data_IF_070408620064
#
_entry.id   IF_070408620064
#
_cell.length_a   1.000
_cell.length_b   1.000
_cell.length_c   1.000
_cell.angle_alpha   90.00
_cell.angle_beta   90.00
_cell.angle_gamma   90.00
#
_symmetry.space_group_name_H-M   'P 1'
#
loop_
_entity.id
_entity.type
_entity.pdbx_description
1 polymer ?
#
# COMPACT_ATOMS: atom_id res chain seq x y z
N UNK A 1 -48.01 43.70 -16.87
CA UNK A 1 -48.58 44.20 -15.90
C UNK A 1 -49.03 42.42 -15.71
N UNK A 2 -48.14 41.68 -13.91
CA UNK A 2 -48.97 40.58 -13.83
C UNK A 2 -50.51 40.38 -13.47
N UNK A 3 -50.73 39.33 -13.94
CA UNK A 3 -51.73 38.22 -13.07
C UNK A 3 -51.44 36.96 -12.99
N UNK A 4 -50.33 36.67 -12.33
CA UNK A 4 -50.15 35.43 -11.67
C UNK A 4 -51.30 35.14 -10.68
N UNK A 5 -52.77 34.12 -10.84
CA UNK A 5 -53.29 33.99 -9.51
C UNK A 5 -53.27 32.34 -9.84
N UNK A 6 -52.50 31.78 -9.36
CA UNK A 6 -52.27 30.36 -8.53
C UNK A 6 -53.35 30.10 -8.11
N UNK A 7 -54.16 29.51 -8.22
CA UNK A 7 -55.41 28.74 -8.17
C UNK A 7 -55.08 27.33 -6.92
N UNK A 8 -54.71 27.66 -5.70
CA UNK A 8 -54.37 26.27 -5.03
C UNK A 8 -55.56 25.83 -5.01
N UNK A 9 -55.38 24.50 -5.61
CA UNK A 9 -56.15 23.38 -5.53
C UNK A 9 -56.81 23.43 -4.17
N UNK A 10 -58.15 23.70 -3.63
CA UNK A 10 -58.12 22.93 -2.58
C UNK A 10 -58.69 21.57 -2.15
N UNK A 11 -58.61 20.57 -1.64
CA UNK A 11 -59.22 19.20 -1.34
C UNK A 11 -60.74 19.46 -1.87
N UNK A 12 -60.82 18.52 -2.35
CA UNK A 12 -62.15 18.17 -2.71
C UNK A 12 -62.56 17.17 -1.28
N UNK A 13 -63.33 17.63 -1.34
CA UNK A 13 -64.33 16.78 0.53
C UNK A 13 -65.72 15.64 -0.60
N UNK A 14 -64.99 14.23 -0.71
CA UNK A 14 -66.02 13.50 -1.03
C UNK A 14 -66.65 13.06 0.38
N UNK A 15 -67.54 13.78 0.48
CA UNK A 15 -68.78 13.60 1.37
C UNK A 15 -69.74 12.92 1.34
N UNK A 16 -68.78 11.31 1.47
CA UNK A 16 -69.93 10.38 1.49
C UNK A 16 -71.13 10.15 2.27
N UNK A 17 -72.28 10.87 2.55
CA UNK A 17 -73.35 11.17 3.59
C UNK A 17 -74.36 9.64 2.78
N UNK A 18 -74.25 8.43 4.00
CA UNK A 18 -74.65 7.76 3.85
C UNK A 18 -76.13 8.11 4.91
N UNK A 19 -77.12 8.65 3.73
CA UNK A 19 -78.48 9.38 4.20
C UNK A 19 -79.60 8.25 4.83
N UNK A 20 -79.27 7.90 6.23
CA UNK A 20 -80.56 7.35 6.72
C UNK A 20 -81.52 7.86 6.95
N UNK A 21 -82.27 8.34 5.76
CA UNK A 21 -83.47 8.84 6.03
C UNK A 21 -84.47 8.01 5.68
N UNK A 22 -85.37 7.62 7.25
CA UNK A 22 -86.35 6.16 6.94
C UNK A 22 -87.36 6.66 5.83
N UNK A 23 -87.54 6.54 4.84
CA UNK A 23 -88.91 6.14 3.70
C UNK A 23 -88.20 5.52 2.59
N UNK A 24 -88.32 4.05 2.52
CA UNK A 24 -87.56 3.47 1.59
C UNK A 24 -85.74 3.30 1.20
N UNK A 25 -85.77 2.07 1.64
CA UNK A 25 -84.28 1.68 1.62
C UNK A 25 -83.58 1.13 0.10
N UNK A 26 -82.95 2.69 -0.38
CA UNK A 26 -81.96 2.34 -1.68
C UNK A 26 -80.85 2.97 -1.59
N UNK A 27 -79.86 2.45 -1.68
CA UNK A 27 -78.61 2.81 -1.40
C UNK A 27 -78.38 3.99 -2.55
N UNK A 28 -78.13 5.49 -2.51
CA UNK A 28 -78.21 6.17 -3.41
C UNK A 28 -76.97 6.77 -3.06
N UNK A 29 -75.71 6.80 -4.47
CA UNK A 29 -74.86 7.27 -4.51
C UNK A 29 -74.87 8.52 -5.11
N UNK A 30 -74.13 9.53 -4.34
CA UNK A 30 -73.74 11.28 -4.95
C UNK A 30 -72.97 11.34 -5.01
N UNK A 31 -72.66 12.09 -6.15
CA UNK A 31 -71.50 13.42 -6.46
C UNK A 31 -71.95 14.65 -6.80
N UNK A 32 -70.76 15.07 -5.74
CA UNK A 32 -70.95 16.90 -5.71
C UNK A 32 -69.79 17.30 -5.79
N UNK A 33 -69.82 18.21 -7.32
CA UNK A 33 -68.55 18.66 -7.98
C UNK A 33 -69.14 20.49 -8.34
N UNK A 34 -67.65 21.15 -8.15
CA UNK A 34 -67.70 22.39 -8.29
C UNK A 34 -67.05 22.48 -10.15
N UNK A 35 -68.00 22.80 -10.82
CA UNK A 35 -67.47 23.01 -12.35
C UNK A 35 -67.45 24.31 -12.66
N UNK A 36 -66.40 25.16 -13.71
CA UNK A 36 -66.28 26.18 -13.92
C UNK A 36 -66.84 26.14 -15.70
N UNK A 37 -66.69 27.37 -16.61
CA UNK A 37 -67.09 27.34 -17.72
C UNK A 37 -66.03 26.36 -18.52
N UNK A 38 -66.41 25.80 -19.29
CA UNK A 38 -65.21 24.96 -20.04
C UNK A 38 -64.70 23.54 -19.41
N UNK A 39 -65.05 23.38 -18.31
CA UNK A 39 -64.99 22.22 -17.67
C UNK A 39 -65.81 20.94 -18.13
N UNK A 40 -65.51 19.47 -18.01
CA UNK A 40 -65.76 18.76 -18.49
C UNK A 40 -65.74 17.42 -17.26
N UNK A 41 -66.80 16.87 -17.34
CA UNK A 41 -66.56 15.69 -16.25
C UNK A 41 -67.41 14.38 -17.14
N UNK A 42 -66.94 12.88 -17.26
CA UNK A 42 -66.98 11.73 -17.76
C UNK A 42 -67.84 11.15 -16.59
N UNK A 43 -69.55 11.18 -16.48
CA UNK A 43 -70.12 10.27 -15.75
C UNK A 43 -70.92 9.07 -16.30
N UNK A 44 -70.13 7.55 -16.16
CA UNK A 44 -70.16 6.67 -17.15
C UNK A 44 -69.67 6.87 -18.71
N UNK A 45 -71.01 6.97 -19.28
CA UNK A 45 -70.65 7.13 -20.51
C UNK A 45 -71.46 8.94 -20.96
N UNK A 46 -71.83 9.38 -20.09
CA UNK A 46 -72.03 10.65 -20.27
C UNK A 46 -71.18 11.86 -20.10
N UNK A 47 -71.08 12.72 -20.96
CA UNK A 47 -70.14 13.92 -21.28
C UNK A 47 -71.05 14.83 -20.22
N UNK A 48 -70.51 15.67 -19.12
CA UNK A 48 -71.41 16.90 -18.85
C UNK A 48 -70.35 17.62 -18.72
N UNK A 49 -70.89 18.89 -19.50
CA UNK A 49 -69.71 20.31 -20.06
C UNK A 49 -70.44 21.75 -19.46
N UNK A 50 -69.69 22.20 -18.57
CA UNK A 50 -70.55 23.62 -18.33
C UNK A 50 -70.02 24.11 -19.76
N UNK A 51 -71.22 25.08 -20.57
CA UNK A 51 -70.54 26.13 -21.00
C UNK A 51 -71.35 27.10 -20.94
N UNK A 52 -70.79 28.75 -21.66
CA UNK A 52 -70.96 30.00 -21.22
C UNK A 52 -71.72 30.35 -22.84
N UNK A 53 -73.60 30.64 -22.68
CA UNK A 53 -73.65 31.68 -23.61
C UNK A 53 -73.25 33.08 -23.83
N UNK A 54 -72.42 33.18 -24.90
CA UNK A 54 -71.69 34.04 -25.59
C UNK A 54 -72.21 35.67 -25.82
N UNK A 55 -74.06 35.15 -25.80
CA UNK A 55 -74.57 36.73 -25.65
C UNK A 55 -75.39 36.86 -24.71
N UNK A 56 -75.72 35.88 -23.97
CA UNK A 56 -76.60 36.57 -22.73
C UNK A 56 -75.37 36.35 -21.44
N UNK A 57 -74.80 35.76 -21.51
CA UNK A 57 -73.53 35.44 -20.35
C UNK A 57 -74.15 34.28 -19.21
N UNK A 58 -75.26 33.47 -20.09
CA UNK A 58 -75.77 32.74 -19.22
C UNK A 58 -75.40 31.16 -19.03
N UNK A 59 -74.54 30.58 -17.80
CA UNK A 59 -73.99 29.36 -18.04
C UNK A 59 -75.27 28.07 -18.41
N UNK A 60 -74.62 27.28 -18.62
CA UNK A 60 -76.13 25.87 -19.17
C UNK A 60 -75.21 24.87 -18.97
N UNK A 61 -75.78 23.80 -18.58
CA UNK A 61 -74.90 22.17 -18.12
C UNK A 61 -75.29 21.63 -19.27
N UNK A 62 -74.74 21.37 -20.47
CA UNK A 62 -74.65 20.56 -21.46
C UNK A 62 -74.30 18.96 -21.12
N UNK A 63 -74.88 18.09 -21.45
CA UNK A 63 -75.24 16.56 -21.02
C UNK A 63 -75.02 16.17 -22.14
N UNK A 64 -73.99 14.89 -22.73
CA UNK A 64 -74.08 14.40 -23.91
C UNK A 64 -73.54 12.77 -24.00
N UNK A 65 -74.00 12.27 -24.69
CA UNK A 65 -73.70 10.69 -24.72
C UNK A 65 -73.30 10.58 -26.11
N UNK A 66 -71.90 10.37 -25.83
CA UNK A 66 -71.05 10.16 -27.29
C UNK A 66 -70.75 11.36 -27.94
N UNK A 67 -71.89 11.12 -29.39
CA UNK A 67 -72.05 12.78 -30.10
C UNK A 67 -73.35 13.41 -29.87
N UNK A 68 -74.49 12.52 -28.90
CA UNK A 68 -75.84 13.51 -29.41
C UNK A 68 -75.76 14.53 -28.09
N UNK A 69 -76.34 15.47 -27.90
CA UNK A 69 -77.04 16.32 -26.66
C UNK A 69 -77.95 15.66 -26.15
N UNK A 70 -78.23 15.03 -25.20
CA UNK A 70 -79.45 14.65 -24.47
C UNK A 70 -80.03 15.84 -23.53
N UNK A 71 -79.16 17.04 -22.87
CA UNK A 71 -80.21 17.72 -22.47
C UNK A 71 -79.10 19.26 -22.12
N UNK A 72 -79.96 20.48 -22.09
CA UNK A 72 -79.39 21.44 -21.81
C UNK A 72 -79.91 21.92 -20.30
N UNK A 73 -79.39 21.99 -19.37
CA UNK A 73 -80.03 22.78 -18.06
C UNK A 73 -79.85 23.76 -17.80
N UNK A 74 -80.59 24.75 -17.82
CA UNK A 74 -80.46 26.09 -17.04
C UNK A 74 -80.19 26.26 -15.23
N UNK A 75 -79.94 27.00 -14.60
CA UNK A 75 -80.18 26.97 -12.95
C UNK A 75 -81.33 26.85 -12.86
N UNK A 76 -80.65 26.00 -11.39
CA UNK A 76 -81.84 25.26 -10.33
C UNK A 76 -82.59 24.38 -11.45
N UNK A 77 -82.57 24.03 -12.51
CA UNK A 77 -82.95 22.53 -12.95
C UNK A 77 -82.13 21.12 -13.17
N UNK A 78 -82.86 20.24 -13.46
CA UNK A 78 -82.33 18.91 -12.82
C UNK A 78 -82.87 18.12 -14.06
N UNK A 79 -82.31 16.59 -14.34
CA UNK A 79 -82.91 15.90 -15.15
C UNK A 79 -82.69 14.65 -15.13
N UNK A 80 -83.64 13.52 -15.39
CA UNK A 80 -83.42 12.29 -15.10
C UNK A 80 -82.63 11.32 -16.24
N UNK A 81 -81.54 11.18 -16.07
CA UNK A 81 -81.17 9.97 -17.67
C UNK A 81 -80.78 8.92 -17.01
N UNK A 82 -81.81 8.19 -17.37
CA UNK A 82 -81.81 6.67 -17.20
C UNK A 82 -81.84 6.05 -15.37
N UNK A 83 -80.95 5.86 -15.08
CA UNK A 83 -80.72 6.09 -13.27
C UNK A 83 -80.26 7.14 -12.58
N UNK A 84 -79.76 8.01 -12.78
CA UNK A 84 -78.81 9.28 -13.00
C UNK A 84 -79.85 10.17 -12.71
N UNK A 85 -79.88 10.85 -11.66
CA UNK A 85 -80.68 12.77 -11.46
C UNK A 85 -79.65 13.09 -11.04
N UNK A 86 -79.29 14.54 -12.68
CA UNK A 86 -78.31 15.15 -12.82
C UNK A 86 -78.73 16.89 -12.14
N UNK A 87 -78.32 17.20 -11.55
CA UNK A 87 -79.27 18.58 -10.79
C UNK A 87 -77.95 20.03 -11.00
N UNK A 88 -78.07 20.65 -11.73
CA UNK A 88 -77.67 22.13 -12.03
C UNK A 88 -77.77 23.25 -11.20
N UNK A 89 -76.73 23.96 -9.92
CA UNK A 89 -77.07 25.28 -9.84
C UNK A 89 -76.36 26.15 -10.13
N UNK A 90 -76.08 27.05 -10.65
CA UNK A 90 -75.48 28.07 -10.70
C UNK A 90 -75.01 29.00 -9.51
N UNK A 91 -74.18 29.66 -8.92
CA UNK A 91 -73.69 30.25 -8.02
C UNK A 91 -72.90 31.17 -8.30
N UNK A 92 -72.99 32.04 -9.01
CA UNK A 92 -72.39 33.13 -9.29
C UNK A 92 -70.98 33.06 -10.26
N UNK A 93 -69.60 32.73 -9.05
CA UNK A 93 -68.44 32.42 -9.82
C UNK A 93 -67.98 30.94 -10.05
N UNK A 94 -68.99 29.87 -9.38
CA UNK A 94 -68.71 28.89 -9.72
C UNK A 94 -70.43 28.48 -9.66
N UNK A 95 -70.56 26.71 -10.72
CA UNK A 95 -71.63 26.29 -10.10
C UNK A 95 -71.23 24.69 -10.08
N UNK A 96 -72.79 24.24 -9.10
CA UNK A 96 -72.66 23.07 -8.18
C UNK A 96 -73.19 22.30 -9.65
N UNK A 97 -72.91 20.73 -9.60
CA UNK A 97 -73.48 20.03 -10.20
C UNK A 97 -73.44 18.61 -9.03
N UNK A 98 -74.82 18.02 -8.69
CA UNK A 98 -75.22 16.81 -8.37
C UNK A 98 -75.26 16.12 -9.34
N UNK A 99 -75.05 14.41 -9.11
CA UNK A 99 -75.33 13.86 -9.80
C UNK A 99 -75.07 12.68 -8.81
N UNK A 100 -76.78 12.55 -8.82
CA UNK A 100 -77.43 11.11 -7.76
C UNK A 100 -78.03 10.09 -8.48
N UNK A 101 -77.67 8.67 -8.45
CA UNK A 101 -77.66 7.05 -9.11
C UNK A 101 -78.21 6.44 -7.77
N UNK A 102 -78.86 5.22 -8.38
CA UNK A 102 -79.08 4.20 -6.79
C UNK A 102 -78.18 3.33 -7.33
N UNK A 103 -77.62 3.48 -8.38
CA UNK A 103 -75.85 2.07 -9.20
C UNK A 103 -75.18 2.76 -9.15
N UNK A 104 -74.02 2.51 -8.68
CA UNK A 104 -72.68 3.11 -8.48
C UNK A 104 -72.81 3.52 -9.87
N UNK A 105 -71.68 4.79 -9.54
CA UNK A 105 -71.48 5.27 -10.99
C UNK A 105 -70.18 6.06 -11.39
N UNK A 106 -69.20 5.48 -12.10
CA UNK A 106 -67.98 6.05 -12.67
C UNK A 106 -67.88 7.96 -12.85
N UNK A 107 -67.22 8.87 -11.87
CA UNK A 107 -66.40 9.94 -12.35
C UNK A 107 -65.46 10.77 -12.79
N UNK A 108 -64.71 10.60 -14.24
CA UNK A 108 -63.52 11.41 -14.54
C UNK A 108 -63.66 12.30 -14.49
N UNK A 109 -62.59 13.22 -14.26
CA UNK A 109 -62.50 14.74 -15.25
C UNK A 109 -61.30 14.72 -15.50
N UNK A 110 -61.52 14.40 -16.99
CA UNK A 110 -60.26 14.59 -18.01
C UNK A 110 -59.53 15.64 -17.82
N UNK A 111 -58.39 15.83 -17.36
CA UNK A 111 -57.66 16.87 -16.95
C UNK A 111 -56.84 17.28 -18.35
N UNK A 112 -57.81 18.45 -18.25
CA UNK A 112 -57.22 19.50 -20.01
C UNK A 112 -55.95 20.08 -19.79
N UNK A 113 -55.06 19.24 -20.56
CA UNK A 113 -53.53 19.88 -20.62
C UNK A 113 -52.51 19.06 -20.20
N UNK A 114 -52.01 18.36 -20.94
CA UNK A 114 -50.50 18.04 -21.02
C UNK A 114 -50.50 17.43 -22.57
N UNK A 115 -49.90 18.29 -23.63
CA UNK A 115 -49.51 17.88 -24.36
C UNK A 115 -47.98 17.20 -24.41
N UNK A 116 -47.85 16.28 -24.95
CA UNK A 116 -46.32 15.23 -25.76
C UNK A 116 -45.21 15.24 -24.88
N UNK A 117 -45.41 15.42 -24.04
CA UNK A 117 -44.38 14.77 -22.27
C UNK A 117 -43.74 13.26 -22.96
N UNK A 118 -44.35 12.76 -23.26
CA UNK A 118 -43.73 10.97 -23.70
C UNK A 118 -42.54 10.57 -24.40
N UNK A 119 -42.50 11.50 -25.74
CA UNK A 119 -41.33 11.76 -26.25
C UNK A 119 -39.37 12.27 -25.33
N UNK A 120 -40.33 13.10 -24.52
CA UNK A 120 -39.07 13.33 -23.79
C UNK A 120 -38.89 12.44 -22.92
N UNK A 121 -39.73 12.08 -22.32
CA UNK A 121 -39.70 11.01 -20.90
C UNK A 121 -39.04 9.50 -21.09
N UNK A 122 -38.90 9.22 -22.61
CA UNK A 122 -38.66 8.46 -23.69
C UNK A 122 -36.85 8.19 -23.57
N UNK A 123 -36.75 9.58 -24.35
CA UNK A 123 -35.08 9.94 -23.95
C UNK A 123 -34.57 10.10 -22.92
N UNK A 124 -35.15 10.97 -21.83
CA UNK A 124 -34.78 10.75 -20.34
C UNK A 124 -34.55 9.36 -19.63
N UNK A 125 -35.57 8.58 -20.26
CA UNK A 125 -35.17 6.81 -19.66
C UNK A 125 -34.09 6.31 -20.44
N UNK A 126 -34.13 6.63 -21.73
CA UNK A 126 -32.43 6.29 -22.31
C UNK A 126 -31.29 6.79 -21.70
N UNK A 127 -31.49 7.57 -21.70
CA UNK A 127 -30.45 8.58 -20.85
C UNK A 127 -29.84 8.11 -19.42
N UNK A 128 -31.01 8.10 -18.25
CA UNK A 128 -30.80 7.10 -17.45
C UNK A 128 -30.45 5.70 -17.52
N UNK A 129 -30.70 4.83 -18.44
CA UNK A 129 -30.49 3.72 -19.04
C UNK A 129 -29.19 3.43 -19.39
N UNK A 130 -28.84 4.55 -19.86
CA UNK A 130 -26.98 3.90 -20.16
C UNK A 130 -26.63 4.63 -18.62
N UNK A 131 -26.47 5.50 -18.28
CA UNK A 131 -25.93 6.27 -16.71
C UNK A 131 -25.88 5.26 -16.00
N UNK A 132 -27.06 4.28 -15.40
CA UNK A 132 -26.81 3.19 -14.89
C UNK A 132 -26.07 2.25 -15.64
N UNK A 133 -26.02 1.29 -16.33
CA UNK A 133 -24.97 1.09 -17.25
C UNK A 133 -23.76 1.43 -17.04
N UNK A 134 -23.51 2.43 -17.50
CA UNK A 134 -22.29 3.29 -17.23
C UNK A 134 -21.42 2.68 -15.28
N UNK A 135 -22.62 2.95 -14.43
CA UNK A 135 -22.58 3.03 -13.51
C UNK A 135 -22.27 1.48 -13.12
N UNK A 136 -22.72 0.36 -13.50
CA UNK A 136 -22.13 -0.52 -13.40
C UNK A 136 -21.28 -1.55 -13.86
N UNK A 137 -20.41 -0.60 -14.55
CA UNK A 137 -19.25 -0.86 -15.42
C UNK A 137 -18.25 -0.59 -14.80
N UNK A 138 -18.32 0.76 -14.69
CA UNK A 138 -17.63 1.11 -13.34
C UNK A 138 -17.04 0.62 -12.37
N UNK A 139 -18.87 -0.12 -11.71
CA UNK A 139 -18.41 -0.62 -10.44
C UNK A 139 -17.82 -2.05 -10.25
N UNK A 140 -18.25 -2.82 -11.20
CA UNK A 140 -17.52 -4.19 -12.03
C UNK A 140 -16.39 -3.51 -11.94
N UNK A 141 -15.67 -2.61 -12.63
CA UNK A 141 -14.28 -2.16 -12.49
C UNK A 141 -13.51 -2.30 -11.02
N UNK A 142 -14.20 -1.40 -10.08
CA UNK A 142 -13.88 -0.96 -9.19
C UNK A 142 -13.58 -1.95 -8.51
N UNK A 143 -14.92 -3.49 -8.30
CA UNK A 143 -14.73 -4.61 -7.21
C UNK A 143 -13.64 -5.29 -8.12
N UNK A 144 -13.37 -5.07 -9.64
CA UNK A 144 -11.93 -5.91 -9.49
C UNK A 144 -10.94 -5.66 -9.25
N UNK A 145 -10.51 -4.19 -9.15
CA UNK A 145 -9.28 -3.48 -8.50
C UNK A 145 -9.63 -3.79 -7.03
N UNK A 146 -9.97 -3.35 -6.12
CA UNK A 146 -10.29 -4.01 -5.00
C UNK A 146 -9.75 -5.51 -5.18
N UNK A 147 -10.56 -6.53 -5.55
CA UNK A 147 -10.14 -7.55 -5.47
C UNK A 147 -8.16 -8.17 -5.48
N UNK A 148 -7.91 -7.28 -6.70
CA UNK A 148 -6.34 -7.41 -7.03
C UNK A 148 -5.71 -7.11 -5.78
N UNK A 149 -5.82 -5.55 -5.15
CA UNK A 149 -5.35 -5.22 -4.51
C UNK A 149 -5.61 -5.56 -3.17
N UNK A 150 -6.43 -6.48 -2.99
CA UNK A 150 -6.52 -7.37 -1.70
C UNK A 150 -5.73 -8.57 -1.84
N UNK A 151 -5.35 -8.59 -2.95
CA UNK A 151 -4.39 -9.78 -3.12
C UNK A 151 -2.82 -9.34 -3.36
N UNK A 152 -2.63 -8.55 -3.38
CA UNK A 152 -1.32 -7.34 -3.42
C UNK A 152 -0.92 -7.42 -1.83
N UNK A 153 -2.22 -6.80 -1.21
CA UNK A 153 -1.82 -6.98 0.21
C UNK A 153 -1.34 -8.13 1.10
N UNK A 154 -2.30 -9.20 0.30
CA UNK A 154 -1.67 -10.86 0.92
C UNK A 154 -0.57 -11.40 1.05
N UNK A 155 0.12 -10.95 -0.45
CA UNK A 155 1.10 -11.48 -1.02
C UNK A 155 2.15 -10.71 -0.56
N UNK A 156 1.98 -9.42 -0.10
CA UNK A 156 3.51 -8.44 0.79
C UNK A 156 3.72 -9.67 2.08
N UNK A 157 5.12 -9.57 2.21
CA UNK A 157 5.74 -10.09 3.37
C UNK A 157 5.66 -8.94 4.20
N UNK A 158 4.92 -10.16 5.56
CA UNK A 158 4.03 -9.33 6.66
C UNK A 158 5.45 -8.41 7.83
N UNK A 159 5.25 -7.35 7.72
CA UNK A 159 5.95 -6.36 8.50
C UNK A 159 6.96 -7.02 9.47
N UNK A 160 6.36 -7.41 10.19
CA UNK A 160 6.64 -8.51 11.31
C UNK A 160 7.77 -9.57 11.11
N UNK A 161 7.49 -10.27 9.88
CA UNK A 161 8.42 -11.09 9.31
C UNK A 161 9.84 -11.20 9.06
N UNK A 162 9.90 -9.61 8.26
CA UNK A 162 10.80 -8.66 7.66
C UNK A 162 11.71 -8.47 8.67
N UNK A 163 10.96 -7.81 10.00
CA UNK A 163 11.68 -7.35 10.79
C UNK A 163 11.71 -8.43 11.78
N UNK A 164 11.74 -9.50 11.99
CA UNK A 164 12.41 -10.84 12.49
C UNK A 164 13.74 -11.09 12.04
N UNK A 165 13.08 -11.31 10.31
CA UNK A 165 14.48 -11.60 9.36
C UNK A 165 15.36 -10.71 10.03
N UNK A 166 15.39 -9.34 10.22
CA UNK A 166 16.31 -7.71 10.81
C UNK A 166 17.01 -8.15 11.55
N UNK A 167 16.09 -8.53 12.73
CA UNK A 167 16.87 -8.53 13.85
C UNK A 167 17.71 -9.74 14.03
N UNK A 168 17.33 -11.19 13.24
CA UNK A 168 18.01 -12.21 13.35
C UNK A 168 19.62 -12.03 12.57
N UNK A 169 19.62 -11.18 11.35
CA UNK A 169 20.30 -10.82 10.44
C UNK A 169 21.34 -9.74 11.21
N UNK A 170 21.04 -8.86 12.29
CA UNK A 170 22.08 -8.18 13.26
C UNK A 170 22.59 -8.41 14.22
N UNK A 171 21.76 -10.23 14.66
CA UNK A 171 22.52 -10.92 15.60
C UNK A 171 23.72 -11.69 15.39
N UNK A 172 23.28 -12.02 13.87
CA UNK A 172 24.57 -13.16 13.49
C UNK A 172 25.65 -12.11 12.49
N UNK A 173 25.42 -11.23 12.23
CA UNK A 173 26.56 -9.75 12.33
C UNK A 173 27.31 -9.68 12.89
N UNK A 174 26.72 -9.36 14.45
CA UNK A 174 27.51 -8.66 15.58
C UNK A 174 28.19 -10.44 16.39
N UNK A 175 27.72 -11.63 15.90
CA UNK A 175 28.45 -12.82 16.19
C UNK A 175 29.99 -13.36 15.55
N UNK A 176 29.11 -12.88 13.70
CA UNK A 176 30.46 -12.94 13.07
C UNK A 176 31.85 -11.70 13.27
N UNK A 177 31.40 -10.85 13.74
CA UNK A 177 32.38 -9.76 13.98
C UNK A 177 33.13 -9.89 15.03
N UNK A 178 32.19 -10.78 15.97
CA UNK A 178 33.52 -10.97 16.82
C UNK A 178 34.07 -12.24 17.07
N UNK A 179 34.10 -13.15 16.32
CA UNK A 179 34.55 -14.26 15.40
C UNK A 179 35.82 -13.85 14.71
N UNK A 180 35.92 -12.72 14.29
CA UNK A 180 36.66 -12.04 13.01
C UNK A 180 37.61 -11.41 14.19
N UNK A 181 37.39 -10.46 14.92
CA UNK A 181 37.99 -10.03 16.52
C UNK A 181 38.55 -11.43 16.80
N UNK A 182 38.17 -12.24 17.20
CA UNK A 182 38.91 -13.80 18.03
C UNK A 182 39.92 -13.98 17.41
N UNK A 183 39.65 -14.67 16.03
CA UNK A 183 40.62 -14.87 14.89
C UNK A 183 41.81 -13.98 14.67
N UNK A 184 41.51 -13.03 14.39
CA UNK A 184 42.58 -11.74 14.00
C UNK A 184 43.31 -11.77 15.51
N UNK A 185 42.47 -11.93 16.63
CA UNK A 185 43.86 -11.62 17.69
C UNK A 185 44.90 -13.37 18.08
N UNK A 186 44.00 -13.78 17.33
CA UNK A 186 44.78 -15.33 17.55
C UNK A 186 46.20 -15.39 16.48
N UNK A 187 45.46 -14.90 15.46
CA UNK A 187 46.52 -14.58 13.89
C UNK A 187 47.63 -13.99 14.80
N UNK A 188 47.18 -12.99 15.25
CA UNK A 188 48.28 -11.55 15.83
C UNK A 188 49.75 -12.29 16.76
N UNK A 189 48.71 -13.62 18.11
CA UNK A 189 49.59 -14.31 19.02
C UNK A 189 50.66 -15.06 18.53
N UNK A 190 50.15 -16.07 17.87
CA UNK A 190 50.82 -16.54 16.46
C UNK A 190 51.43 -16.19 15.40
N UNK A 191 51.44 -15.15 15.37
CA UNK A 191 52.45 -14.40 14.52
C UNK A 191 53.67 -13.96 14.89
N UNK A 192 53.51 -13.51 16.46
CA UNK A 192 54.08 -12.86 17.33
C UNK A 192 55.47 -14.05 18.09
N UNK A 193 54.61 -14.82 18.27
CA UNK A 193 55.07 -16.44 18.54
C UNK A 193 56.38 -16.76 17.52
N UNK A 194 55.40 -16.68 16.42
CA UNK A 194 56.75 -17.40 15.11
C UNK A 194 57.71 -16.45 15.07
N UNK A 195 57.80 -14.99 15.15
CA UNK A 195 58.39 -13.69 15.21
C UNK A 195 59.75 -13.83 16.38
N UNK A 196 59.27 -14.38 17.35
CA UNK A 196 60.14 -14.51 18.27
C UNK A 196 60.78 -16.02 18.21
N UNK A 197 60.33 -17.31 18.02
CA UNK A 197 61.12 -18.08 17.22
C UNK A 197 62.03 -18.28 16.52
N UNK A 198 62.05 -17.55 15.34
CA UNK A 198 62.82 -16.39 14.55
C UNK A 198 63.73 -15.77 15.17
N UNK A 199 63.56 -15.26 16.30
CA UNK A 199 64.79 -14.54 16.45
C UNK A 199 65.50 -15.28 17.58
N UNK A 200 65.09 -16.22 18.38
CA UNK A 200 65.82 -17.13 18.99
C UNK A 200 66.35 -18.37 18.41
N UNK A 201 66.01 -18.16 17.41
CA UNK A 201 66.70 -19.76 15.66
C UNK A 201 68.10 -18.66 15.73
N UNK A 202 67.89 -17.63 15.04
CA UNK A 202 69.30 -16.53 14.66
C UNK A 202 70.06 -16.40 16.13
N UNK A 203 69.62 -16.06 16.94
CA UNK A 203 70.25 -16.04 18.22
C UNK A 203 71.11 -17.61 18.35
N UNK A 204 70.29 -18.77 18.49
CA UNK A 204 71.21 -19.50 18.73
C UNK A 204 72.04 -19.79 17.22
N UNK A 205 72.05 -19.46 16.32
CA UNK A 205 72.64 -19.66 14.95
C UNK A 205 73.94 -18.81 15.08
N UNK A 206 73.93 -17.86 15.84
CA UNK A 206 75.04 -16.48 16.35
C UNK A 206 76.01 -17.15 16.84
N UNK A 207 75.68 -17.77 18.03
CA UNK A 207 76.27 -17.97 18.99
C UNK A 207 77.00 -19.66 18.95
N UNK A 208 76.29 -20.53 18.00
CA UNK A 208 76.79 -21.66 17.75
C UNK A 208 78.32 -21.11 16.81
N UNK A 209 77.98 -20.01 15.99
CA UNK A 209 79.25 -19.65 14.79
C UNK A 209 79.77 -19.11 15.49
N UNK A 210 80.06 -18.12 16.77
CA UNK A 210 80.58 -17.85 17.95
C UNK A 210 81.46 -18.84 18.74
N UNK A 211 81.00 -20.17 18.94
CA UNK A 211 81.63 -20.99 19.63
C UNK A 211 82.49 -21.75 18.88
N UNK A 212 81.98 -21.85 17.45
CA UNK A 212 82.81 -22.68 16.45
C UNK A 212 83.68 -21.82 16.42
N UNK A 213 84.05 -20.54 15.88
CA UNK A 213 85.30 -19.63 15.43
C UNK A 213 86.15 -19.62 17.31
N UNK A 214 85.47 -19.33 18.21
CA UNK A 214 86.60 -19.62 19.76
C UNK A 214 87.12 -21.06 19.78
N UNK A 215 86.31 -22.02 19.26
CA UNK A 215 86.85 -23.29 19.14
C UNK A 215 88.45 -23.57 18.29
N UNK A 216 88.07 -22.79 17.18
CA UNK A 216 88.69 -22.86 15.93
C UNK A 216 90.30 -21.82 16.52
N UNK A 217 89.88 -20.75 17.00
CA UNK A 217 91.24 -19.85 17.41
C UNK A 217 91.89 -20.65 18.53
N UNK A 218 90.79 -20.97 19.41
CA UNK A 218 91.83 -21.37 20.39
C UNK A 218 92.62 -22.85 20.51
N UNK A 219 92.01 -23.66 19.36
CA UNK A 219 92.85 -24.53 18.49
C UNK A 219 94.07 -24.46 17.62
N UNK A 220 94.11 -23.07 17.16
CA UNK A 220 95.31 -22.37 16.24
C UNK A 220 96.37 -21.39 17.73
N UNK A 221 95.80 -21.50 18.56
CA UNK A 221 96.74 -20.86 20.09
C UNK A 221 96.91 -21.87 19.89
N UNK A 222 96.60 -22.80 20.48
CA UNK A 222 97.27 -23.92 21.45
C UNK A 222 98.43 -24.51 20.16
N UNK A 223 97.69 -24.39 19.08
CA UNK A 223 98.98 -25.23 18.09
C UNK A 223 100.25 -24.54 18.06
N UNK A 224 99.88 -22.89 17.64
CA UNK A 224 101.39 -21.54 17.86
C UNK A 224 101.81 -21.64 19.02
N UNK A 225 101.29 -22.00 20.37
CA UNK A 225 102.07 -21.62 21.73
C UNK A 225 102.65 -22.82 21.88
N UNK A 226 102.78 -24.65 21.20
CA UNK A 226 103.10 -25.47 21.54
C UNK A 226 104.31 -25.97 20.39
N UNK A 227 104.18 -24.89 19.07
CA UNK A 227 105.02 -24.62 18.34
C UNK A 227 106.32 -23.89 18.53
N UNK A 228 105.67 -22.64 19.74
CA UNK A 228 106.87 -22.31 20.41
C UNK A 228 107.57 -22.73 21.45
N UNK A 229 106.97 -23.36 22.72
CA UNK A 229 107.29 -23.97 23.23
C UNK A 229 108.81 -24.96 22.63
N UNK A 230 107.98 -25.58 21.82
CA UNK A 230 109.30 -26.12 20.85
C UNK A 230 110.38 -25.98 19.94
N UNK A 231 109.86 -24.25 19.69
CA UNK A 231 111.08 -23.44 19.19
C UNK A 231 112.48 -23.04 20.23
N UNK A 232 111.31 -23.17 21.70
CA UNK A 232 112.08 -22.90 22.82
C UNK A 232 113.54 -24.32 23.18
N UNK A 233 112.38 -25.26 23.17
CA UNK A 233 113.21 -26.12 23.91
C UNK A 233 114.60 -26.80 22.36
N UNK A 234 114.33 -26.62 21.24
CA UNK A 234 115.23 -27.01 20.25
C UNK A 234 116.45 -25.43 20.18
N UNK A 235 116.08 -24.27 20.69
CA UNK A 235 116.95 -23.24 21.18
C UNK A 235 118.28 -23.65 22.39
N UNK A 236 117.49 -24.40 22.95
CA UNK A 236 118.43 -24.36 24.59
C UNK A 236 118.61 -25.29 24.35
N UNK A 237 118.66 -26.68 23.50
CA UNK A 237 119.12 -27.80 22.79
C UNK A 237 120.25 -27.36 22.24
N UNK A 238 120.34 -26.54 21.19
CA UNK A 238 121.31 -25.84 20.02
C UNK A 238 122.32 -25.23 20.85
N UNK A 239 121.93 -24.37 22.09
CA UNK A 239 123.00 -23.81 22.76
C UNK A 239 123.71 -24.37 23.91
N UNK A 240 122.92 -25.26 24.15
CA UNK A 240 124.08 -25.92 25.26
C UNK A 240 124.98 -27.00 24.13
N UNK A 241 124.49 -27.50 22.88
CA UNK A 241 125.40 -28.12 21.87
C UNK A 241 126.64 -27.21 21.72
N UNK A 242 126.76 -25.90 21.44
CA UNK A 242 127.67 -24.95 20.90
C UNK A 242 128.39 -24.92 21.87
N UNK A 243 127.91 -24.80 23.45
CA UNK A 243 128.83 -24.65 24.69
C UNK A 243 129.75 -25.45 24.27
N UNK A 244 128.89 -26.84 24.74
CA UNK A 244 129.39 -28.29 25.08
C UNK A 244 130.66 -28.39 23.89
N UNK A 245 130.82 -28.04 22.36
CA UNK A 245 131.53 -27.81 21.34
C UNK A 245 132.96 -26.82 21.79
N UNK A 246 132.21 -25.45 22.10
CA UNK A 246 133.38 -24.39 22.42
C UNK A 246 134.31 -25.01 23.58
N UNK A 247 133.61 -26.12 25.23
CA UNK A 247 134.23 -26.85 25.75
C UNK A 247 135.40 -27.78 25.47
N UNK A 248 135.26 -28.26 24.52
CA UNK A 248 135.52 -29.41 23.71
C UNK A 248 136.54 -29.05 23.07
N UNK A 249 136.47 -27.80 22.44
CA UNK A 249 137.53 -27.13 21.50
C UNK A 249 138.68 -26.25 22.35
N UNK A 250 138.36 -26.20 23.29
CA UNK A 250 138.92 -25.29 24.29
C UNK A 250 139.84 -26.42 25.32
N UNK A 251 139.34 -26.98 25.58
CA UNK A 251 140.13 -28.65 26.23
C UNK A 251 141.20 -29.39 25.49
N UNK A 252 140.61 -29.88 24.12
CA UNK A 252 141.42 -29.72 22.87
C UNK A 252 142.38 -28.92 22.47
N UNK A 253 142.23 -27.84 22.41
CA UNK A 253 143.28 -26.73 22.15
C UNK A 253 144.30 -26.54 23.28
N UNK A 254 143.78 -26.49 24.14
CA UNK A 254 144.36 -27.32 25.36
C UNK A 254 145.66 -27.56 25.60
N UNK A 255 145.03 -29.37 25.27
CA UNK A 255 146.14 -30.29 25.19
C UNK A 255 147.08 -30.46 23.80
N UNK A 256 146.39 -29.83 23.10
CA UNK A 256 147.19 -29.46 21.23
C UNK A 256 148.40 -28.79 22.15
N UNK A 257 147.99 -27.66 22.97
CA UNK A 257 149.32 -26.59 22.86
C UNK A 257 150.28 -27.06 23.98
N UNK A 258 149.50 -27.74 24.82
CA UNK A 258 150.43 -28.94 25.97
C UNK A 258 151.53 -29.67 25.32
N UNK A 259 150.45 -30.40 23.90
CA UNK A 259 151.26 -31.06 23.65
C UNK A 259 153.31 -30.23 22.58
N UNK A 260 152.48 -29.48 21.69
CA UNK A 260 153.32 -28.28 21.34
C UNK A 260 154.61 -27.85 22.24
N UNK A 261 154.75 -27.49 23.55
CA UNK A 261 155.51 -27.14 24.58
C UNK A 261 156.27 -28.42 24.72
N UNK A 262 156.23 -29.67 24.24
CA UNK A 262 157.25 -31.04 24.36
C UNK A 262 158.33 -31.03 23.38
N UNK A 263 157.67 -30.64 22.40
CA UNK A 263 158.49 -30.63 21.27
C UNK A 263 160.02 -30.01 20.59
N UNK A 264 159.77 -28.79 21.69
CA UNK A 264 160.82 -27.56 21.33
C UNK A 264 161.42 -27.20 22.66
N UNK A 265 162.64 -27.65 23.36
CA UNK A 265 163.13 -27.43 24.52
C UNK A 265 163.94 -26.68 24.15
N UNK A 266 164.62 -25.11 24.40
CA UNK A 266 165.69 -24.01 24.27
C UNK A 266 165.55 -23.88 26.01
#
# INVERSE_FOLDING_TARGET
MKFIHTKKFLPIFILCILGLSTVSATTLYSWNGKLGPGDKILVNNLIISLDTDRNSGEIALIIKNSTNVIAILKNGQFIKVKDLTISFNAAGEYSIVSVTGREFFNVVIPTSGQPNNLEALKEENKKLEAQVQQLKDENTKLKQRVSELEKQLKNQPNTAELQTKLVNLTKENRELKAELKNLTDKYNALKAKADFLSQQNEEYRTMIQNLLKETAQGSEQDYIEQAKKERLIGSVIIKTLVVALVVVGLIGYGLYRKKRGWEYPL
#
